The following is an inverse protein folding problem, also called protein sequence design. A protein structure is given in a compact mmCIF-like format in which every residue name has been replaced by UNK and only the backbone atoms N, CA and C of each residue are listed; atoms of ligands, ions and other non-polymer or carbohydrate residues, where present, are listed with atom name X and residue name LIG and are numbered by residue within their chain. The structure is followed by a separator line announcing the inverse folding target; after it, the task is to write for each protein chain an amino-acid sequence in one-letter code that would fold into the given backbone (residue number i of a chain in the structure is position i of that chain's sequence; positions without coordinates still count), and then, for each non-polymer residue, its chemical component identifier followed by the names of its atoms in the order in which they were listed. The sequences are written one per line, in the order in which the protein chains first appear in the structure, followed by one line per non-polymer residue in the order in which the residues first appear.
data_IF_497553290990
#
_entry.id   IF_497553290990
#
_cell.length_a   1.000
_cell.length_b   1.000
_cell.length_c   1.000
_cell.angle_alpha   90.00
_cell.angle_beta   90.00
_cell.angle_gamma   90.00
#
_symmetry.space_group_name_H-M   'P 1'
#
loop_
_entity.id
_entity.type
_entity.pdbx_description
1 polymer ?
#
# COMPACT_ATOMS: atom_id res chain seq x y z
N UNK A 1 -8.70 -56.75 -17.91
CA UNK A 1 -9.53 -55.81 -17.46
C UNK A 1 -10.37 -55.11 -17.02
N UNK A 2 -11.51 -55.49 -16.19
CA UNK A 2 -13.18 -54.99 -16.86
C UNK A 2 -13.19 -53.11 -17.15
N UNK A 3 -13.66 -52.71 -17.55
CA UNK A 3 -13.86 -51.46 -17.85
C UNK A 3 -14.22 -50.59 -16.92
N UNK A 4 -15.27 -51.11 -15.51
CA UNK A 4 -15.51 -51.06 -14.31
C UNK A 4 -14.01 -50.48 -13.56
N UNK A 5 -13.18 -51.48 -13.32
CA UNK A 5 -12.02 -51.48 -12.43
C UNK A 5 -10.91 -50.28 -13.23
N UNK A 6 -11.25 -50.65 -14.30
CA UNK A 6 -9.91 -49.44 -14.94
C UNK A 6 -10.99 -47.83 -14.55
N UNK A 7 -12.02 -47.79 -14.40
CA UNK A 7 -12.58 -45.87 -14.38
C UNK A 7 -12.44 -46.27 -13.27
N UNK A 8 -12.76 -47.21 -11.83
CA UNK A 8 -12.41 -46.72 -10.69
C UNK A 8 -11.10 -46.95 -10.03
N UNK A 9 -10.27 -47.39 -10.83
CA UNK A 9 -8.79 -47.33 -10.65
C UNK A 9 -8.11 -45.49 -11.03
N UNK A 10 -8.60 -45.28 -11.90
CA UNK A 10 -8.76 -43.67 -12.32
C UNK A 10 -9.23 -42.73 -11.63
N UNK A 11 -10.40 -43.13 -11.37
CA UNK A 11 -11.06 -41.52 -10.27
C UNK A 11 -10.83 -41.98 -8.87
N UNK A 12 -9.71 -43.28 -8.30
CA UNK A 12 -9.15 -42.78 -6.99
C UNK A 12 -8.11 -42.02 -7.34
N UNK A 13 -7.17 -42.26 -8.36
CA UNK A 13 -5.95 -41.99 -8.39
C UNK A 13 -6.27 -40.10 -8.40
N UNK A 14 -7.21 -39.46 -9.57
CA UNK A 14 -8.08 -38.32 -8.99
C UNK A 14 -8.64 -37.44 -7.92
N UNK A 15 -8.63 -38.57 -7.45
CA UNK A 15 -9.38 -38.16 -6.00
C UNK A 15 -7.85 -37.94 -4.97
N UNK A 16 -7.48 -38.38 -4.97
CA UNK A 16 -5.81 -38.88 -4.56
C UNK A 16 -4.92 -37.61 -4.77
N UNK A 17 -4.74 -37.22 -6.05
CA UNK A 17 -4.15 -36.07 -6.58
C UNK A 17 -4.59 -35.13 -6.36
N UNK A 18 -6.18 -34.97 -6.08
CA UNK A 18 -6.73 -33.66 -5.62
C UNK A 18 -6.51 -32.99 -4.46
N UNK A 19 -6.80 -34.10 -3.33
CA UNK A 19 -6.64 -34.19 -2.17
C UNK A 19 -5.17 -33.75 -1.84
N UNK A 20 -4.15 -34.34 -1.99
CA UNK A 20 -2.67 -34.01 -2.24
C UNK A 20 -2.21 -32.68 -2.57
N UNK A 21 -2.90 -31.98 -3.66
CA UNK A 21 -2.49 -30.88 -4.41
C UNK A 21 -3.61 -29.57 -3.30
N UNK A 22 -4.62 -29.75 -2.56
CA UNK A 22 -5.08 -28.99 -2.15
C UNK A 22 -5.07 -29.13 -0.38
N UNK A 23 -4.06 -30.42 0.14
CA UNK A 23 -3.30 -29.99 0.99
C UNK A 23 -2.02 -29.80 1.18
N UNK A 24 -1.01 -29.69 -0.29
CA UNK A 24 0.25 -29.37 -0.24
C UNK A 24 0.78 -27.78 0.74
N UNK A 25 -0.11 -26.95 0.70
CA UNK A 25 -0.13 -25.45 1.17
C UNK A 25 0.17 -25.61 2.58
N UNK A 26 -0.72 -26.85 3.57
CA UNK A 26 -0.51 -26.70 4.50
C UNK A 26 0.78 -27.52 5.19
N UNK A 27 1.30 -28.24 4.34
CA UNK A 27 2.76 -29.02 4.81
C UNK A 27 3.98 -28.25 4.29
N UNK A 28 3.74 -27.48 3.02
CA UNK A 28 5.18 -26.60 2.46
C UNK A 28 4.45 -25.26 2.37
N UNK A 29 5.09 -24.46 3.06
CA UNK A 29 5.18 -22.72 2.75
C UNK A 29 5.66 -22.80 1.52
N UNK A 30 4.48 -22.12 0.58
CA UNK A 30 4.78 -21.71 -0.36
C UNK A 30 5.00 -20.15 -0.04
N UNK A 31 6.37 -20.03 -1.00
CA UNK A 31 6.92 -18.56 -0.82
C UNK A 31 5.20 -17.64 -1.18
N UNK A 32 5.34 -17.21 -0.42
CA UNK A 32 4.18 -15.74 -0.57
C UNK A 32 4.39 -14.37 -1.77
N UNK A 33 4.45 -15.48 -2.43
CA UNK A 33 4.26 -14.13 -3.70
C UNK A 33 3.57 -12.97 -3.49
N UNK A 34 4.24 -11.85 -3.17
CA UNK A 34 3.78 -10.69 -1.86
C UNK A 34 1.94 -10.42 -2.60
N UNK A 35 1.21 -10.34 -1.79
CA UNK A 35 0.44 -9.29 -1.30
C UNK A 35 0.85 -9.44 0.34
N UNK A 36 1.56 -7.97 0.20
CA UNK A 36 1.93 -7.57 1.66
C UNK A 36 0.12 -6.69 1.94
N UNK A 37 -0.28 -7.75 2.72
CA UNK A 37 -1.60 -7.38 3.13
C UNK A 37 -0.69 -6.93 4.72
N UNK A 38 -0.17 -5.83 5.44
CA UNK A 38 0.04 -5.78 6.78
C UNK A 38 -0.66 -6.77 7.25
N UNK A 39 -0.01 -8.40 8.17
CA UNK A 39 -0.78 -8.83 8.71
C UNK A 39 -0.27 -8.05 9.92
N UNK A 40 -1.25 -7.38 10.49
CA UNK A 40 -1.90 -6.65 11.68
C UNK A 40 -1.40 -7.51 12.63
N UNK A 41 0.17 -7.90 13.13
CA UNK A 41 0.59 -8.65 14.40
C UNK A 41 -0.38 -8.34 15.14
N UNK A 42 -1.47 -9.02 15.60
CA UNK A 42 -1.91 -8.65 17.15
C UNK A 42 -0.89 -8.33 17.84
N UNK A 43 -0.73 -7.42 17.60
CA UNK A 43 0.26 -6.42 19.00
C UNK A 43 -0.26 -6.22 20.35
N UNK A 44 -0.04 -6.01 21.43
CA UNK A 44 -0.67 -5.18 22.46
C UNK A 44 -1.28 -4.19 22.25
N UNK A 45 -0.85 -3.04 20.99
CA UNK A 45 -1.43 -1.65 20.73
C UNK A 45 -3.07 -1.88 20.09
N UNK A 46 -3.46 -2.93 19.69
CA UNK A 46 -5.02 -3.64 19.35
C UNK A 46 -5.60 -3.22 20.45
N UNK A 47 -5.26 -4.22 21.60
CA UNK A 47 -6.22 -4.67 22.88
C UNK A 47 -6.47 -3.11 23.70
N UNK A 48 -5.33 -2.24 23.73
CA UNK A 48 -5.85 -1.21 24.31
C UNK A 48 -6.34 -0.23 23.59
N UNK A 49 -6.50 -0.17 22.27
CA UNK A 49 -7.51 1.11 21.70
C UNK A 49 -8.81 0.20 21.52
N UNK A 50 -8.44 -1.15 21.20
CA UNK A 50 -10.26 -2.29 21.06
C UNK A 50 -10.88 -1.67 22.47
N UNK A 51 -10.11 -1.77 23.38
CA UNK A 51 -10.55 -1.27 24.79
C UNK A 51 -11.54 -0.35 25.12
N UNK A 52 -11.19 0.86 24.70
CA UNK A 52 -11.26 2.41 24.41
C UNK A 52 -12.84 2.76 23.55
N UNK A 53 -12.63 1.66 22.39
CA UNK A 53 -14.18 1.20 21.36
C UNK A 53 -15.15 0.92 22.40
N UNK A 54 -14.71 -0.42 22.70
CA UNK A 54 -15.91 -1.07 23.55
C UNK A 54 -16.53 -0.31 24.85
N UNK A 55 -15.75 0.29 25.64
CA UNK A 55 -16.41 1.69 26.86
C UNK A 55 -16.52 2.47 26.28
N UNK A 56 -16.64 3.04 25.02
CA UNK A 56 -17.22 4.06 24.35
C UNK A 56 -18.62 3.46 23.51
N UNK A 57 -18.67 2.46 23.23
CA UNK A 57 -20.07 2.08 22.83
C UNK A 57 -20.35 1.40 24.09
N UNK A 58 -20.18 1.05 25.34
CA UNK A 58 -21.22 0.93 25.95
C UNK A 58 -21.52 1.90 26.91
N UNK A 59 -20.67 3.55 27.13
CA UNK A 59 -21.06 4.48 27.10
C UNK A 59 -22.34 5.25 26.41
N UNK A 60 -22.07 4.86 24.73
CA UNK A 60 -23.10 5.49 23.91
C UNK A 60 -24.39 4.56 23.88
N UNK A 61 -24.13 3.25 24.83
CA UNK A 61 -25.64 2.18 24.97
C UNK A 61 -26.02 2.10 26.70
N UNK A 62 -25.85 3.04 27.08
CA UNK A 62 -26.48 3.83 28.49
C UNK A 62 -25.63 2.23 29.42
N UNK A 63 -25.11 1.39 29.23
CA UNK A 63 -24.35 0.20 30.08
C UNK A 63 -23.51 1.05 31.30
N UNK A 64 -22.59 2.08 30.89
CA UNK A 64 -21.55 3.44 31.66
C UNK A 64 -22.06 4.46 31.76
N UNK A 65 -22.04 4.76 33.46
CA UNK A 65 -22.04 6.69 33.44
C UNK A 65 -21.12 7.01 32.94
N UNK A 66 -21.33 8.49 33.00
CA UNK A 66 -19.77 9.59 33.08
C UNK A 66 -18.80 9.46 33.42
N UNK A 67 -19.26 8.97 34.42
CA UNK A 67 -17.75 9.24 35.53
C UNK A 67 -17.30 7.90 35.82
N UNK A 68 -17.97 6.52 35.04
CA UNK A 68 -17.28 5.43 35.20
C UNK A 68 -16.02 5.57 33.68
N UNK A 69 -16.85 5.81 32.60
CA UNK A 69 -16.47 6.16 31.53
C UNK A 69 -15.37 6.62 31.68
N UNK A 70 -15.18 8.25 32.32
CA UNK A 70 -13.88 9.02 32.61
C UNK A 70 -12.56 8.72 32.59
N UNK A 71 -12.68 7.48 34.31
CA UNK A 71 -11.73 6.90 34.68
C UNK A 71 -11.40 5.69 33.84
N UNK A 72 -12.11 5.35 33.15
CA UNK A 72 -11.78 3.72 32.48
C UNK A 72 -10.85 4.25 31.06
N UNK A 73 -11.84 5.29 30.64
CA UNK A 73 -10.53 6.27 29.46
C UNK A 73 -9.74 6.73 29.84
N UNK A 74 -9.18 7.25 31.05
CA UNK A 74 -8.03 7.63 31.16
C UNK A 74 -6.83 6.59 31.51
N UNK A 75 -7.82 5.69 31.93
CA UNK A 75 -6.91 3.89 32.39
C UNK A 75 -6.56 3.48 30.67
N UNK A 76 -7.13 3.29 29.91
CA UNK A 76 -6.81 2.67 28.95
C UNK A 76 -6.18 3.28 27.59
N UNK A 77 -6.08 4.67 28.00
CA UNK A 77 -5.30 5.79 27.39
C UNK A 77 -4.09 5.53 27.50
N UNK A 78 -3.76 5.83 28.99
CA UNK A 78 -2.13 5.63 29.52
C UNK A 78 -1.88 4.07 28.90
N UNK A 79 -2.75 3.56 29.29
CA UNK A 79 -1.74 1.86 28.37
C UNK A 79 -1.67 1.87 26.96
N UNK A 80 -2.39 2.67 25.96
CA UNK A 80 -2.31 2.29 24.69
C UNK A 80 -1.25 3.30 24.09
N UNK A 81 -0.91 4.47 24.94
CA UNK A 81 0.36 5.11 25.20
C UNK A 81 1.47 4.86 25.19
N UNK A 82 1.49 3.61 26.42
CA UNK A 82 2.41 2.92 26.74
C UNK A 82 3.05 1.62 26.17
N UNK A 83 1.60 1.02 25.18
CA UNK A 83 1.99 0.13 24.17
C UNK A 83 2.59 0.90 23.24
N UNK A 84 1.97 1.86 22.61
CA UNK A 84 2.74 2.45 21.28
C UNK A 84 4.12 2.70 21.19
N UNK A 85 4.59 3.40 22.39
CA UNK A 85 5.84 4.10 22.95
C UNK A 85 6.87 2.59 22.68
N UNK A 86 6.32 1.41 23.28
CA UNK A 86 6.89 0.31 23.46
C UNK A 86 7.47 -0.56 21.65
N UNK A 87 6.10 -0.59 21.17
CA UNK A 87 6.37 -0.78 19.73
C UNK A 87 7.08 0.19 19.01
N UNK A 88 7.01 2.22 18.76
CA UNK A 88 7.91 2.60 18.41
C UNK A 88 8.99 2.58 18.16
N UNK A 89 9.37 2.35 16.81
CA UNK A 89 10.74 2.13 16.93
C UNK A 89 11.68 3.08 17.69
N UNK A 90 12.42 3.09 17.88
CA UNK A 90 13.59 3.36 19.16
C UNK A 90 14.30 4.60 18.39
N UNK A 91 14.81 5.90 18.67
CA UNK A 91 14.98 7.15 17.95
C UNK A 91 16.56 6.85 16.99
N UNK A 92 16.82 5.30 17.19
CA UNK A 92 17.77 4.76 16.29
C UNK A 92 17.42 4.10 15.35
N UNK A 93 16.02 3.77 14.80
CA UNK A 93 14.92 3.17 13.65
C UNK A 93 15.56 4.40 12.41
N UNK A 94 15.82 5.82 12.62
CA UNK A 94 16.54 6.70 11.70
C UNK A 94 17.64 5.97 10.86
N UNK A 95 18.39 4.78 10.95
CA UNK A 95 19.36 4.36 9.82
C UNK A 95 18.40 3.67 8.87
N UNK A 96 17.36 2.81 9.13
CA UNK A 96 16.74 1.66 8.06
C UNK A 96 15.76 3.01 7.50
N UNK A 97 15.26 3.45 8.24
CA UNK A 97 14.29 4.93 7.30
C UNK A 97 15.32 5.41 6.02
N UNK A 98 16.51 6.33 6.71
CA UNK A 98 17.23 6.85 5.82
C UNK A 98 17.54 6.36 4.79
N UNK A 99 17.77 5.07 4.67
CA UNK A 99 18.16 4.28 3.43
C UNK A 99 16.72 4.21 2.93
N UNK A 100 15.80 3.88 2.74
CA UNK A 100 14.73 4.02 2.39
C UNK A 100 14.35 5.40 1.76
N UNK A 101 14.57 6.67 2.31
CA UNK A 101 14.42 7.66 1.96
C UNK A 101 15.58 7.66 1.16
N UNK A 102 16.90 7.43 1.07
CA UNK A 102 17.45 7.44 0.06
C UNK A 102 17.63 7.04 -1.33
N UNK A 103 16.65 5.41 -1.44
CA UNK A 103 16.03 4.83 -2.31
C UNK A 103 15.38 5.63 -2.86
N UNK A 104 13.82 6.24 -2.45
CA UNK A 104 13.40 7.13 -2.51
C UNK A 104 13.67 8.27 -3.45
N UNK A 105 14.42 8.89 -3.02
CA UNK A 105 15.15 10.00 -3.32
C UNK A 105 15.92 10.09 -5.00
N UNK A 106 16.48 9.22 -4.73
CA UNK A 106 17.29 8.33 -5.82
C UNK A 106 15.98 7.86 -6.98
N UNK A 107 15.58 6.79 -6.73
CA UNK A 107 14.17 6.69 -7.46
C UNK A 107 13.84 8.06 -8.67
N UNK A 108 13.36 9.07 -7.33
CA UNK A 108 12.66 10.42 -8.09
C UNK A 108 13.44 11.21 -8.55
N UNK A 109 14.74 11.34 -8.62
CA UNK A 109 15.71 12.08 -9.46
C UNK A 109 16.16 11.57 -10.86
N UNK A 110 15.77 10.55 -11.00
CA UNK A 110 16.15 9.89 -12.18
C UNK A 110 14.66 9.94 -13.00
N UNK A 111 13.80 10.59 -13.02
CA UNK A 111 11.93 10.47 -13.22
C UNK A 111 11.91 12.28 -13.76
N UNK A 112 11.10 12.53 -14.56
CA UNK A 112 10.67 14.09 -15.49
C UNK A 112 9.63 14.46 -13.66
N UNK A 113 9.74 15.93 -13.60
CA UNK A 113 9.17 16.11 -12.45
C UNK A 113 8.46 17.60 -12.74
N UNK A 114 7.07 17.66 -12.61
CA UNK A 114 6.20 18.60 -12.90
C UNK A 114 6.89 19.42 -12.06
N UNK A 115 6.47 21.33 -12.39
CA UNK A 115 7.38 21.79 -11.40
C UNK A 115 6.14 22.21 -10.15
N UNK A 116 4.53 22.03 -10.77
CA UNK A 116 3.59 22.12 -10.10
C UNK A 116 3.09 21.02 -9.53
N UNK A 117 3.22 19.89 -9.80
CA UNK A 117 2.47 18.66 -9.12
C UNK A 117 3.90 17.63 -8.38
N UNK A 118 5.23 17.75 -9.08
CA UNK A 118 6.26 16.63 -8.38
C UNK A 118 6.54 16.13 -9.15
N UNK A 119 7.26 14.95 -8.98
CA UNK A 119 7.83 14.01 -9.25
C UNK A 119 6.79 12.85 -10.42
N UNK A 120 7.19 12.48 -11.50
CA UNK A 120 6.10 11.36 -12.06
C UNK A 120 6.64 10.31 -12.25
N UNK A 121 6.03 8.90 -11.60
CA UNK A 121 6.09 7.87 -11.93
C UNK A 121 6.85 7.12 -13.20
N UNK A 122 6.23 7.45 -14.21
CA UNK A 122 6.81 7.75 -15.65
C UNK A 122 7.56 7.57 -15.99
N UNK A 123 9.25 7.05 -16.42
CA UNK A 123 10.08 7.43 -17.13
C UNK A 123 10.01 8.73 -18.15
N UNK A 124 9.33 8.10 -19.00
CA UNK A 124 9.38 9.14 -20.10
C UNK A 124 8.12 9.68 -20.56
N UNK A 125 7.39 9.82 -19.40
CA UNK A 125 6.61 11.13 -19.26
C UNK A 125 7.08 12.34 -19.73
N UNK A 126 6.25 12.47 -21.00
CA UNK A 126 6.25 13.58 -21.59
C UNK A 126 5.18 15.02 -20.80
N UNK A 127 4.26 14.00 -20.63
CA UNK A 127 3.20 15.29 -20.47
C UNK A 127 3.22 14.62 -18.26
N UNK A 128 2.36 15.63 -17.67
CA UNK A 128 2.11 15.42 -16.10
C UNK A 128 0.88 14.95 -16.22
N UNK A 129 1.12 13.54 -15.79
CA UNK A 129 -0.43 12.52 -15.57
C UNK A 129 -1.45 13.23 -14.73
N UNK A 130 -0.83 14.29 -13.84
CA UNK A 130 -1.79 15.29 -12.61
C UNK A 130 -2.68 16.45 -13.47
N UNK A 131 -1.59 16.85 -14.43
CA UNK A 131 -2.45 18.59 -14.47
C UNK A 131 -2.23 18.71 -15.83
N UNK A 132 -1.51 17.42 -16.79
CA UNK A 132 -1.74 17.74 -18.29
C UNK A 132 -0.83 18.74 -18.65
N UNK A 133 0.21 19.32 -17.82
CA UNK A 133 1.87 19.95 -18.53
C UNK A 133 2.17 19.62 -19.38
N UNK A 134 2.66 19.60 -20.40
CA UNK A 134 4.11 19.72 -21.23
C UNK A 134 5.52 19.93 -20.17
N UNK A 135 6.05 18.38 -20.13
CA UNK A 135 6.99 18.73 -19.06
C UNK A 135 8.55 19.18 -19.56
N UNK A 136 9.32 19.21 -20.91
CA UNK A 136 10.13 19.48 -21.49
C UNK A 136 10.17 21.56 -21.17
N UNK A 137 9.19 21.44 -21.52
CA UNK A 137 8.69 23.16 -21.04
C UNK A 137 8.51 24.17 -22.05
N UNK A 138 9.00 23.92 -23.38
CA UNK A 138 9.51 24.53 -24.70
C UNK A 138 9.52 23.58 -25.96
N UNK A 139 8.90 23.73 -26.60
CA UNK A 139 8.86 23.35 -28.25
C UNK A 139 10.28 22.99 -28.69
N UNK A 140 11.08 21.69 -28.95
CA UNK A 140 11.90 21.55 -29.64
C UNK A 140 12.23 22.08 -31.10
N UNK A 141 11.85 22.52 -32.09
CA UNK A 141 11.28 23.09 -32.51
C UNK A 141 11.48 24.41 -32.69
N UNK A 142 10.99 25.18 -32.22
CA UNK A 142 11.06 26.70 -32.19
C UNK A 142 11.31 27.35 -30.68
N UNK A 143 11.40 26.58 -29.99
CA UNK A 143 11.80 27.03 -28.40
C UNK A 143 10.63 28.01 -27.64
N UNK A 144 9.59 28.19 -28.32
CA UNK A 144 8.75 28.88 -27.38
C UNK A 144 8.52 27.83 -26.39
N UNK A 145 8.03 28.12 -25.12
CA UNK A 145 8.02 28.20 -23.49
C UNK A 145 6.39 27.91 -24.05
N UNK A 146 5.68 26.58 -23.79
CA UNK A 146 4.60 25.86 -23.76
C UNK A 146 3.75 25.86 -22.18
N UNK A 147 2.97 26.92 -21.65
CA UNK A 147 2.62 27.36 -20.71
C UNK A 147 1.00 26.51 -20.69
N UNK A 148 0.45 26.38 -22.02
CA UNK A 148 -0.94 25.77 -21.33
C UNK A 148 -1.14 23.89 -21.13
N UNK A 149 -1.44 23.89 -20.43
CA UNK A 149 -2.16 22.61 -19.98
C UNK A 149 -2.76 21.74 -21.04
N UNK A 150 -2.46 20.50 -21.30
CA UNK A 150 -2.79 19.89 -22.51
C UNK A 150 -2.42 19.78 -24.15
N UNK A 151 -1.63 21.22 -24.23
CA UNK A 151 -0.96 21.47 -25.19
C UNK A 151 -0.55 20.15 -25.95
N UNK A 152 -1.05 19.60 -27.00
CA UNK A 152 -0.30 19.18 -27.92
C UNK A 152 0.36 19.02 -29.19
N UNK A 153 0.16 20.49 -29.62
CA UNK A 153 0.75 21.41 -30.51
C UNK A 153 1.14 22.36 -30.06
N UNK A 154 2.73 23.23 -30.50
CA UNK A 154 2.98 24.84 -30.28
C UNK A 154 2.17 25.33 -30.88
N UNK A 155 1.66 26.24 -30.32
CA UNK A 155 1.05 27.43 -30.49
C UNK A 155 1.82 28.45 -31.44
N UNK A 156 3.10 28.77 -31.68
CA UNK A 156 3.67 29.57 -32.20
C UNK A 156 4.10 28.54 -33.75
N UNK A 157 4.43 27.90 -33.65
CA UNK A 157 4.99 26.90 -34.65
C UNK A 157 4.13 26.05 -35.53
N UNK A 158 3.11 25.17 -34.60
CA UNK A 158 2.13 23.90 -35.01
C UNK A 158 2.77 22.74 -34.71
N UNK A 159 4.25 22.37 -34.36
CA UNK A 159 4.82 21.49 -33.91
C UNK A 159 4.35 20.75 -33.23
N UNK A 160 4.28 18.88 -33.03
CA UNK A 160 3.73 18.51 -32.08
C UNK A 160 4.59 18.45 -31.44
N UNK A 161 3.95 18.75 -29.99
CA UNK A 161 4.92 18.50 -28.51
C UNK A 161 5.00 16.87 -28.01
N UNK A 162 4.47 15.86 -28.52
CA UNK A 162 5.27 14.72 -28.04
C UNK A 162 5.04 13.69 -29.27
N UNK A 163 5.96 12.93 -29.47
CA UNK A 163 5.63 11.87 -30.96
C UNK A 163 5.07 10.52 -30.33
#
# INVERSE_FOLDING_TARGET
MSAAIIALAVGTLLAIGALAFVLYPLFFDAPSAGHTRPRSSANGDDLAVAALREIEFDRATGKLSDADYTQLKAAYTRQALADMRRTAPAAGASAEHDELEAVIRAYRAERPACPQCGPRPEPDAAFCSTCGRYLPGSCEQCGRRVEETGARFCAACGHRLAA
#
